data_IF_949050406294
#
_entry.id   IF_949050406294
#
_cell.length_a   1.000
_cell.length_b   1.000
_cell.length_c   1.000
_cell.angle_alpha   90.00
_cell.angle_beta   90.00
_cell.angle_gamma   90.00
#
_symmetry.space_group_name_H-M   'P 1'
#
loop_
_entity.id
_entity.type
_entity.pdbx_description
1 polymer ?
#
# COMPACT_ATOMS: atom_id res chain seq x y z
N UNK A 1 -26.28 -14.51 41.92
CA UNK A 1 -25.54 -12.95 42.08
C UNK A 1 -24.25 -12.73 40.93
N UNK A 2 -23.44 -14.10 41.33
CA UNK A 2 -22.23 -14.08 40.53
C UNK A 2 -22.52 -14.22 39.11
N UNK A 3 -23.31 -15.50 38.55
CA UNK A 3 -24.30 -15.97 36.64
C UNK A 3 -24.23 -14.35 36.32
N UNK A 4 -25.52 -13.73 37.00
CA UNK A 4 -25.66 -12.30 36.39
C UNK A 4 -24.32 -11.26 36.22
N UNK A 5 -23.60 -11.46 37.33
CA UNK A 5 -22.33 -10.44 36.97
C UNK A 5 -21.94 -10.43 35.69
N UNK A 6 -21.26 -11.64 35.91
CA UNK A 6 -21.09 -13.07 34.60
C UNK A 6 -21.68 -12.29 32.73
N UNK A 7 -22.77 -12.78 33.36
CA UNK A 7 -23.74 -12.30 31.94
C UNK A 7 -24.13 -10.90 31.69
N UNK A 8 -23.60 -10.03 32.87
CA UNK A 8 -23.41 -8.61 32.17
C UNK A 8 -22.11 -7.92 31.38
N UNK A 9 -20.98 -8.64 31.93
CA UNK A 9 -19.82 -8.20 32.24
C UNK A 9 -19.65 -9.02 30.12
N UNK A 10 -20.24 -10.28 30.43
CA UNK A 10 -19.85 -10.75 28.75
C UNK A 10 -20.63 -9.79 27.57
N UNK A 11 -21.85 -9.33 28.21
CA UNK A 11 -22.79 -9.02 27.01
C UNK A 11 -22.26 -7.08 27.04
N UNK A 12 -21.64 -6.62 28.06
CA UNK A 12 -20.69 -5.23 27.67
C UNK A 12 -19.51 -6.00 26.80
N UNK A 13 -18.98 -6.63 27.18
CA UNK A 13 -17.74 -6.64 26.27
C UNK A 13 -18.41 -6.74 24.41
N UNK A 14 -18.89 -8.01 24.53
CA UNK A 14 -19.79 -8.35 23.05
C UNK A 14 -20.05 -6.43 22.53
N UNK A 15 -20.81 -5.80 23.43
CA UNK A 15 -21.17 -4.38 22.73
C UNK A 15 -19.89 -3.57 22.49
N UNK A 16 -18.96 -3.58 23.02
CA UNK A 16 -17.71 -2.87 22.49
C UNK A 16 -16.95 -3.72 21.74
N UNK A 17 -16.89 -4.73 21.49
CA UNK A 17 -16.31 -5.32 20.29
C UNK A 17 -17.00 -5.04 19.01
N UNK A 18 -18.36 -4.90 18.87
CA UNK A 18 -19.37 -4.86 17.99
C UNK A 18 -19.33 -2.77 17.37
N UNK A 19 -18.67 -2.45 18.34
CA UNK A 19 -19.14 -0.96 18.45
C UNK A 19 -17.64 -0.43 17.96
N UNK A 20 -16.69 -1.38 18.04
CA UNK A 20 -14.98 -1.27 17.71
C UNK A 20 -15.29 -1.48 16.11
N UNK A 21 -15.72 -2.78 15.79
CA UNK A 21 -16.02 -3.11 14.53
C UNK A 21 -16.86 -1.90 13.61
N UNK A 22 -17.95 -1.49 13.90
CA UNK A 22 -18.40 -0.28 12.89
C UNK A 22 -17.72 0.56 13.07
N UNK A 23 -16.88 0.89 14.14
CA UNK A 23 -15.80 2.50 14.27
C UNK A 23 -14.79 2.14 13.29
N UNK A 24 -14.46 1.18 13.07
CA UNK A 24 -13.27 0.67 11.93
C UNK A 24 -13.76 0.54 10.54
N UNK A 25 -15.17 0.14 10.28
CA UNK A 25 -16.04 -0.09 8.92
C UNK A 25 -16.40 1.21 8.57
N UNK A 26 -17.08 2.34 9.87
CA UNK A 26 -16.95 3.82 8.95
C UNK A 26 -15.83 4.36 8.71
N UNK A 27 -14.37 4.03 9.34
CA UNK A 27 -13.47 5.11 9.16
C UNK A 27 -13.10 5.90 10.09
N UNK A 28 -13.53 5.94 11.25
CA UNK A 28 -13.34 6.32 12.40
C UNK A 28 -12.62 5.62 12.96
N UNK A 29 -11.17 5.79 12.57
CA UNK A 29 -9.63 4.65 13.07
C UNK A 29 -9.25 4.93 14.64
N UNK A 30 -9.32 6.83 14.95
CA UNK A 30 -8.63 7.25 16.28
C UNK A 30 -10.10 7.04 17.41
N UNK A 31 -10.95 6.97 17.03
CA UNK A 31 -12.35 6.36 18.11
C UNK A 31 -12.32 4.66 18.20
N UNK A 32 -11.79 3.80 17.05
CA UNK A 32 -11.73 2.88 17.31
C UNK A 32 -10.75 2.21 17.94
N UNK A 33 -9.43 3.33 17.77
CA UNK A 33 -8.11 3.19 19.05
C UNK A 33 -8.86 3.15 20.00
N UNK A 34 -9.24 4.37 20.92
CA UNK A 34 -9.60 4.51 21.93
C UNK A 34 -10.72 3.33 22.47
N UNK A 35 -12.00 2.90 21.84
CA UNK A 35 -12.44 1.97 22.71
C UNK A 35 -11.73 0.36 22.45
N UNK A 36 -11.19 0.47 21.69
CA UNK A 36 -9.76 -1.04 21.63
C UNK A 36 -8.90 -0.77 22.64
N UNK A 37 -8.35 0.26 23.10
CA UNK A 37 -7.68 0.47 24.67
C UNK A 37 -8.56 0.09 25.81
N UNK A 38 -9.91 1.00 25.70
CA UNK A 38 -10.65 0.38 27.18
C UNK A 38 -10.95 -0.93 27.12
N UNK A 39 -11.38 -1.79 25.81
CA UNK A 39 -11.19 -2.93 25.68
C UNK A 39 -9.89 -3.65 26.32
N UNK A 40 -8.89 -3.64 26.32
CA UNK A 40 -7.72 -4.18 26.94
C UNK A 40 -7.15 -3.75 28.11
N UNK A 41 -7.89 -2.39 28.30
CA UNK A 41 -7.96 -2.36 30.24
C UNK A 41 -8.81 -2.76 30.81
N UNK A 42 -10.22 -3.04 30.67
CA UNK A 42 -10.84 -3.78 31.43
C UNK A 42 -10.97 -5.18 31.19
N UNK A 43 -10.91 -5.96 30.29
CA UNK A 43 -10.54 -7.18 30.40
C UNK A 43 -9.32 -7.73 29.97
N UNK A 44 -7.98 -7.55 30.74
CA UNK A 44 -7.04 -7.53 30.10
C UNK A 44 -6.61 -8.79 29.71
N UNK A 45 -7.22 -10.38 30.56
CA UNK A 45 -6.79 -11.36 30.39
C UNK A 45 -7.93 -12.28 29.34
N UNK A 46 -8.45 -11.56 28.76
CA UNK A 46 -9.79 -12.16 27.71
C UNK A 46 -9.13 -12.98 26.60
N UNK A 47 -9.51 -13.62 26.23
CA UNK A 47 -9.34 -14.75 24.83
C UNK A 47 -9.83 -13.80 23.35
N UNK A 48 -10.58 -12.69 23.37
CA UNK A 48 -10.64 -11.67 22.37
C UNK A 48 -9.69 -10.73 22.33
N UNK A 49 -8.65 -10.35 22.86
CA UNK A 49 -7.25 -9.46 23.30
C UNK A 49 -6.50 -9.59 21.83
N UNK A 50 -6.35 -10.55 21.74
CA UNK A 50 -5.75 -10.91 20.08
C UNK A 50 -6.39 -10.46 19.16
N UNK A 51 -7.82 -10.92 18.92
CA UNK A 51 -8.68 -9.35 17.86
C UNK A 51 -8.38 -8.31 17.71
N UNK A 52 -8.67 -7.40 19.44
CA UNK A 52 -8.53 -6.20 19.89
C UNK A 52 -7.50 -6.07 19.51
N UNK A 53 -5.96 -6.39 19.17
CA UNK A 53 -4.45 -5.98 19.34
C UNK A 53 -4.87 -5.72 17.48
N UNK A 54 -5.20 -6.75 17.02
CA UNK A 54 -5.79 -7.09 15.55
C UNK A 54 -6.11 -6.15 15.04
N UNK A 55 -7.39 -5.53 15.64
CA UNK A 55 -8.06 -3.87 14.68
C UNK A 55 -7.30 -2.87 15.38
N UNK A 56 -6.48 -3.09 16.37
CA UNK A 56 -5.08 -2.06 16.84
C UNK A 56 -4.45 -1.35 15.17
N UNK A 57 -3.69 -3.08 15.07
CA UNK A 57 -3.10 -2.65 14.30
C UNK A 57 -3.53 -2.25 12.87
N UNK A 58 -4.68 -2.78 12.26
CA UNK A 58 -5.53 -2.21 11.16
C UNK A 58 -5.48 -0.48 11.25
N UNK A 59 -6.04 -0.44 12.48
CA UNK A 59 -6.49 0.93 12.53
C UNK A 59 -5.26 2.28 12.49
N UNK A 60 -3.84 1.65 12.97
CA UNK A 60 -3.02 2.26 12.62
C UNK A 60 -2.29 1.94 11.30
N UNK A 61 -2.51 1.03 10.65
CA UNK A 61 -2.29 0.43 8.94
C UNK A 61 -3.24 1.47 8.26
N UNK A 62 -4.12 1.29 8.56
CA UNK A 62 -5.23 2.33 7.96
C UNK A 62 -4.83 3.94 8.17
N UNK A 63 -4.23 4.48 9.62
CA UNK A 63 -3.32 5.95 9.81
C UNK A 63 -2.00 6.07 9.04
N UNK A 64 -1.75 5.04 8.28
CA UNK A 64 -0.19 4.85 7.62
C UNK A 64 0.92 4.93 8.95
N UNK A 65 0.65 4.42 9.85
CA UNK A 65 1.36 4.44 10.93
C UNK A 65 1.92 2.78 11.29
N UNK A 66 2.50 2.88 9.59
CA UNK A 66 3.02 1.49 9.39
C UNK A 66 4.38 0.88 10.88
N UNK A 67 4.80 1.87 11.29
CA UNK A 67 5.79 1.13 12.74
C UNK A 67 4.66 0.40 13.59
N UNK A 68 3.99 1.15 14.15
CA UNK A 68 2.52 0.76 15.21
C UNK A 68 2.14 0.08 14.92
N UNK A 69 1.45 -0.40 13.72
CA UNK A 69 0.58 -1.18 12.90
C UNK A 69 1.56 -2.88 13.15
N UNK A 70 2.88 -2.65 12.39
CA UNK A 70 3.68 -3.98 12.84
C UNK A 70 3.99 -4.21 14.65
N UNK A 71 4.60 -3.16 14.97
CA UNK A 71 4.03 -3.78 16.09
C UNK A 71 2.77 -4.87 16.77
N UNK A 72 1.85 -3.74 16.63
CA UNK A 72 0.84 -4.64 17.03
C UNK A 72 0.29 -5.43 16.33
N UNK A 73 0.40 -6.03 14.64
CA UNK A 73 0.58 -7.70 14.34
C UNK A 73 1.44 -8.14 15.14
N UNK A 74 2.87 -8.12 15.44
CA UNK A 74 3.89 -8.94 15.74
C UNK A 74 3.31 -9.30 17.17
N UNK A 75 2.88 -8.42 18.00
CA UNK A 75 2.12 -9.04 19.72
C UNK A 75 1.26 -9.84 19.06
N UNK A 76 0.10 -9.46 18.09
CA UNK A 76 -0.82 -10.61 17.84
C UNK A 76 0.02 -12.29 17.57
N UNK A 77 1.33 -12.09 16.69
CA UNK A 77 1.52 -13.20 16.46
C UNK A 77 2.34 -13.99 17.78
N UNK A 78 3.03 -13.11 18.10
CA UNK A 78 3.68 -13.49 19.41
C UNK A 78 2.67 -14.46 20.28
N UNK A 79 1.53 -13.70 20.72
CA UNK A 79 0.93 -14.26 21.55
C UNK A 79 -0.40 -15.66 21.57
N UNK A 80 -0.21 -15.57 19.78
CA UNK A 80 -1.23 -16.48 19.29
C UNK A 80 -0.77 -17.90 19.11
N UNK A 81 -1.23 -19.20 18.70
CA UNK A 81 -1.31 -20.39 18.62
C UNK A 81 -0.76 -20.03 16.83
N UNK A 82 -0.11 -20.86 16.15
CA UNK A 82 0.82 -21.17 14.57
C UNK A 82 -0.62 -21.46 14.18
N UNK A 83 -1.43 -21.13 12.83
CA UNK A 83 -2.77 -21.85 12.51
C UNK A 83 -4.04 -20.86 13.06
N UNK A 84 -4.21 -20.07 14.12
CA UNK A 84 -5.22 -19.95 14.37
C UNK A 84 -5.44 -18.69 12.87
N UNK A 85 -6.88 -18.08 12.95
CA UNK A 85 -7.37 -17.43 11.63
C UNK A 85 -6.82 -15.85 11.99
N UNK A 86 -6.78 -15.56 13.31
CA UNK A 86 -6.57 -14.32 13.90
C UNK A 86 -4.88 -14.03 13.55
N UNK A 87 -3.86 -15.19 14.10
CA UNK A 87 -2.67 -15.32 13.41
C UNK A 87 -2.37 -15.43 11.92
N UNK A 88 -3.02 -15.82 11.28
CA UNK A 88 -2.60 -15.99 9.77
C UNK A 88 -2.79 -14.15 9.52
N UNK A 89 -3.80 -13.85 9.70
CA UNK A 89 -4.32 -12.61 9.88
C UNK A 89 -3.52 -11.57 9.24
N UNK A 90 -2.71 -11.81 11.04
CA UNK A 90 -1.59 -10.29 11.08
C UNK A 90 -0.93 -11.09 10.77
N UNK A 91 -0.01 -12.12 10.46
CA UNK A 91 1.00 -12.56 9.55
C UNK A 91 0.78 -11.69 8.06
N UNK A 92 -0.23 -12.43 7.65
CA UNK A 92 -0.27 -11.51 6.30
C UNK A 92 -0.44 -10.10 5.95
N UNK A 93 -0.87 -9.42 6.96
CA UNK A 93 -1.04 -8.09 7.22
C UNK A 93 0.19 -7.29 7.44
N UNK A 94 1.23 -7.97 7.95
CA UNK A 94 2.57 -7.68 8.44
C UNK A 94 3.04 -7.37 7.72
N UNK A 95 3.53 -8.31 6.68
CA UNK A 95 4.44 -8.31 5.20
C UNK A 95 3.69 -7.28 4.34
N UNK A 96 2.49 -7.43 4.49
CA UNK A 96 1.73 -6.34 3.55
C UNK A 96 2.20 -4.90 4.04
N UNK A 97 2.25 -4.32 4.96
CA UNK A 97 2.74 -3.44 5.67
C UNK A 97 4.30 -3.19 5.28
N UNK A 98 4.73 -4.01 5.35
CA UNK A 98 6.18 -3.72 4.97
C UNK A 98 6.51 -3.55 3.53
N UNK A 99 5.62 -3.88 2.32
CA UNK A 99 5.29 -3.76 0.70
C UNK A 99 5.26 -2.45 1.08
N UNK A 100 3.78 -1.84 2.14
CA UNK A 100 3.53 -0.46 1.76
C UNK A 100 4.25 0.23 2.44
N UNK A 101 5.20 0.11 3.25
CA UNK A 101 5.76 0.90 4.04
C UNK A 101 7.41 1.62 3.07
N UNK A 102 7.72 0.33 2.33
CA UNK A 102 8.58 0.07 1.71
C UNK A 102 10.11 -0.44 2.34
N UNK A 103 9.67 -1.39 3.06
CA UNK A 103 10.54 -2.11 3.87
C UNK A 103 10.65 -3.11 3.69
N UNK A 104 11.36 -2.99 1.98
CA UNK A 104 11.16 -4.44 1.31
C UNK A 104 12.61 -5.39 1.02
N UNK A 105 13.30 -5.35 1.79
CA UNK A 105 14.81 -5.80 2.55
C UNK A 105 13.95 -6.65 4.09
N UNK A 106 13.35 -5.86 4.64
CA UNK A 106 12.99 -6.92 5.44
C UNK A 106 11.90 -8.19 4.87
N UNK A 107 11.12 -7.52 4.19
CA UNK A 107 9.79 -8.52 3.53
C UNK A 107 10.67 -9.66 3.12
N UNK A 108 11.80 -9.47 1.88
CA UNK A 108 12.35 -10.49 1.67
C UNK A 108 13.03 -11.05 2.56
N UNK A 109 14.27 -10.69 3.01
CA UNK A 109 14.40 -11.50 4.14
C UNK A 109 13.49 -12.85 5.08
N UNK A 110 12.47 -12.14 5.38
CA UNK A 110 11.53 -12.63 6.20
C UNK A 110 10.78 -13.95 5.50
N UNK A 111 10.74 -13.47 4.01
CA UNK A 111 9.97 -14.51 2.45
C UNK A 111 11.19 -15.41 2.27
N UNK A 112 12.26 -15.23 2.32
CA UNK A 112 13.66 -16.11 1.65
C UNK A 112 12.96 -17.60 1.28
N UNK A 113 12.86 -18.27 2.73
CA UNK A 113 12.61 -19.57 2.57
C UNK A 113 10.66 -20.04 2.53
N UNK A 114 10.04 -19.19 2.38
CA UNK A 114 8.58 -19.52 2.30
C UNK A 114 7.93 -20.28 1.60
N UNK A 115 7.50 -21.27 1.49
CA UNK A 115 6.54 -22.11 0.13
C UNK A 115 4.94 -21.36 0.47
N UNK A 116 4.29 -20.44 1.73
CA UNK A 116 3.11 -19.99 1.48
C UNK A 116 2.98 -19.12 0.25
N UNK A 117 1.89 -19.34 -0.52
CA UNK A 117 1.66 -18.85 -1.97
C UNK A 117 1.69 -17.18 -1.59
N UNK A 118 1.12 -16.95 -0.79
CA UNK A 118 0.54 -15.62 -0.47
C UNK A 118 1.78 -14.70 -0.18
N UNK A 119 2.98 -15.47 0.88
CA UNK A 119 3.80 -14.59 0.67
C UNK A 119 4.64 -14.52 -0.47
N UNK A 120 4.67 -15.43 -1.00
CA UNK A 120 5.79 -15.46 -2.47
C UNK A 120 4.99 -14.43 -3.39
N UNK A 121 3.80 -14.29 -3.16
CA UNK A 121 3.07 -13.22 -3.91
C UNK A 121 3.83 -12.13 -3.71
N UNK A 122 3.69 -11.47 -2.36
CA UNK A 122 4.10 -10.06 -1.73
C UNK A 122 5.72 -9.90 -1.94
N UNK A 123 6.15 -11.25 -1.73
CA UNK A 123 8.31 -10.99 -2.06
C UNK A 123 8.00 -11.20 -3.69
N UNK A 124 7.52 -11.36 -4.68
CA UNK A 124 7.56 -11.16 -6.52
C UNK A 124 7.26 -9.58 -6.35
N UNK A 125 5.64 -9.33 -5.36
CA UNK A 125 5.63 -7.50 -5.62
C UNK A 125 6.87 -6.30 -5.17
N UNK A 126 7.62 -7.04 -4.05
CA UNK A 126 8.67 -6.56 -3.61
C UNK A 126 9.88 -6.31 -4.62
N UNK A 127 10.20 -7.39 -5.06
CA UNK A 127 10.88 -7.61 -6.42
C UNK A 127 10.89 -6.96 -7.35
N UNK A 128 9.37 -6.63 -8.09
CA UNK A 128 9.15 -5.53 -8.51
C UNK A 128 9.36 -4.07 -8.68
N UNK A 129 8.96 -3.80 -7.07
CA UNK A 129 9.38 -1.93 -6.39
C UNK A 129 10.74 -2.27 -6.90
N UNK A 130 11.76 -3.04 -6.45
CA UNK A 130 13.02 -2.97 -6.87
C UNK A 130 13.74 -2.92 -8.14
N UNK A 131 13.03 -3.45 -9.05
CA UNK A 131 13.14 -3.30 -10.33
C UNK A 131 14.25 -4.56 -11.13
N UNK A 132 13.27 -5.44 -9.76
CA UNK A 132 14.47 -6.89 -9.86
C UNK A 132 13.23 -8.04 -10.96
N UNK A 133 12.97 -7.93 -11.96
CA UNK A 133 12.15 -8.57 -12.86
C UNK A 133 12.22 -10.02 -12.89
N UNK A 134 13.10 -10.32 -12.84
CA UNK A 134 13.40 -11.62 -13.25
C UNK A 134 13.49 -12.60 -11.96
N UNK A 135 13.55 -11.87 -10.32
CA UNK A 135 13.41 -12.70 -9.43
C UNK A 135 11.74 -12.04 -8.86
N UNK A 136 11.03 -11.40 -9.56
CA UNK A 136 9.46 -11.29 -9.28
C UNK A 136 8.97 -12.10 -9.86
N UNK A 137 9.33 -12.19 -11.23
CA UNK A 137 8.74 -13.37 -12.07
C UNK A 137 8.86 -14.89 -11.72
N UNK A 138 10.16 -15.22 -11.06
CA UNK A 138 10.19 -16.35 -10.34
C UNK A 138 9.52 -16.82 -9.43
N UNK A 139 9.18 -15.91 -8.45
CA UNK A 139 8.73 -15.60 -7.36
C UNK A 139 6.83 -15.45 -7.42
N UNK A 140 6.46 -15.20 -8.67
CA UNK A 140 5.22 -15.61 -8.86
C UNK A 140 5.03 -16.72 -9.72
N UNK A 141 5.49 -16.87 -10.65
CA UNK A 141 5.49 -18.62 -10.47
C UNK A 141 6.05 -19.46 -9.45
N UNK A 142 6.29 -19.39 -8.38
CA UNK A 142 6.37 -20.38 -7.26
C UNK A 142 5.04 -19.92 -6.17
N UNK A 143 4.35 -18.97 -6.53
CA UNK A 143 3.15 -18.70 -5.84
C UNK A 143 1.87 -19.10 -6.62
N UNK A 144 1.57 -19.21 -8.06
CA UNK A 144 0.97 -19.85 -8.72
C UNK A 144 1.11 -21.07 -8.58
N UNK A 145 1.87 -22.09 -8.74
CA UNK A 145 2.13 -23.48 -8.13
C UNK A 145 1.85 -23.75 -6.88
N UNK A 146 1.63 -23.16 -6.04
CA UNK A 146 1.81 -23.34 -4.76
C UNK A 146 0.17 -22.73 -4.18
N UNK A 147 -0.47 -22.10 -5.24
CA UNK A 147 -2.17 -21.75 -5.07
C UNK A 147 -2.42 -23.34 -6.05
N UNK A 148 -4.03 -23.79 -4.66
CA UNK A 148 -4.17 -24.85 -5.34
C UNK A 148 -6.07 -24.91 -5.76
N UNK A 149 -5.90 -23.37 -6.76
CA UNK A 149 -6.97 -23.23 -7.06
C UNK A 149 -7.21 -22.10 -8.66
N UNK A 150 -7.30 -22.54 -9.61
CA UNK A 150 -7.53 -21.96 -10.94
C UNK A 150 -7.56 -20.14 -10.85
N UNK A 151 -8.41 -19.71 -9.92
CA UNK A 151 -8.41 -18.27 -9.91
C UNK A 151 -7.25 -17.62 -9.60
N UNK A 152 -6.24 -17.92 -8.73
CA UNK A 152 -5.32 -17.45 -8.77
C UNK A 152 -4.38 -17.52 -10.03
N UNK A 153 -4.60 -18.76 -11.37
CA UNK A 153 -4.28 -18.57 -12.31
C UNK A 153 -4.75 -17.19 -13.21
N UNK A 154 -6.01 -16.91 -12.90
CA UNK A 154 -6.03 -15.84 -13.53
C UNK A 154 -5.69 -14.37 -13.12
N UNK A 155 -5.36 -14.63 -12.20
CA UNK A 155 -4.87 -13.58 -11.30
C UNK A 155 -3.64 -13.20 -11.80
N UNK A 156 -2.36 -13.61 -11.53
CA UNK A 156 -1.09 -13.99 -11.89
C UNK A 156 -1.07 -13.49 -13.35
N UNK A 157 -1.74 -13.82 -14.76
CA UNK A 157 -1.37 -13.13 -15.40
C UNK A 157 -1.22 -12.20 -15.91
N UNK A 158 -2.23 -11.28 -15.51
CA UNK A 158 -1.86 -9.53 -15.50
C UNK A 158 0.13 -9.11 -15.55
N UNK A 159 0.16 -9.83 -14.29
CA UNK A 159 1.13 -9.73 -13.75
C UNK A 159 2.87 -10.03 -14.30
N UNK A 160 2.29 -11.66 -14.70
CA UNK A 160 3.22 -12.04 -15.80
C UNK A 160 3.58 -10.85 -17.37
N UNK A 161 2.57 -11.04 -17.60
CA UNK A 161 2.13 -9.62 -19.06
C UNK A 161 2.98 -8.76 -18.60
N UNK A 162 2.63 -7.90 -17.64
CA UNK A 162 3.29 -6.64 -17.10
C UNK A 162 5.20 -6.84 -17.34
N UNK A 163 5.22 -8.27 -16.58
CA UNK A 163 7.24 -8.42 -16.42
C UNK A 163 7.57 -8.80 -17.91
N UNK A 164 6.84 -9.32 -18.80
CA UNK A 164 7.37 -9.80 -20.24
C UNK A 164 7.19 -7.95 -21.08
N UNK A 165 6.39 -7.40 -21.08
CA UNK A 165 5.96 -6.19 -21.66
C UNK A 165 7.18 -5.25 -21.17
N UNK A 166 8.07 -5.15 -19.87
CA UNK A 166 8.67 -4.17 -19.45
C UNK A 166 9.79 -4.22 -20.57
N UNK A 167 10.26 -5.31 -21.30
CA UNK A 167 11.33 -5.15 -22.26
C UNK A 167 10.82 -4.41 -23.51
N UNK A 168 9.90 -4.27 -23.58
CA UNK A 168 9.36 -3.33 -24.62
C UNK A 168 8.87 -2.03 -24.35
N UNK A 169 9.03 -1.13 -23.09
CA UNK A 169 8.72 -0.61 -22.99
C UNK A 169 10.54 0.21 -23.87
N UNK A 170 10.32 1.17 -24.39
CA UNK A 170 11.46 2.10 -24.61
C UNK A 170 11.81 2.77 -23.95
N UNK A 171 13.31 2.49 -23.10
CA UNK A 171 13.97 3.11 -22.30
C UNK A 171 14.96 4.28 -22.48
N UNK A 172 14.29 5.52 -22.92
CA UNK A 172 14.63 6.66 -22.74
C UNK A 172 15.72 7.01 -21.88
N UNK A 173 17.48 7.32 -22.10
CA UNK A 173 17.88 8.01 -21.63
C UNK A 173 17.63 9.29 -20.76
N UNK A 174 17.95 9.25 -19.18
CA UNK A 174 17.03 10.75 -18.49
C UNK A 174 17.95 11.86 -18.54
N UNK A 175 18.60 11.81 -19.82
CA UNK A 175 19.33 13.12 -19.71
C UNK A 175 19.07 13.62 -21.43
N UNK A 176 19.08 13.22 -21.96
CA UNK A 176 18.50 13.14 -23.58
C UNK A 176 16.92 13.76 -23.33
N UNK A 177 16.25 13.07 -22.37
CA UNK A 177 15.22 13.28 -21.49
C UNK A 177 14.79 14.98 -21.38
N UNK A 178 15.86 15.23 -20.61
CA UNK A 178 16.01 16.21 -20.00
C UNK A 178 16.67 17.72 -20.69
N UNK A 179 17.36 16.93 -21.49
CA UNK A 179 17.64 18.02 -22.28
C UNK A 179 16.65 18.58 -23.53
N UNK A 180 16.04 17.46 -23.94
CA UNK A 180 15.30 17.63 -25.38
C UNK A 180 14.34 18.74 -24.31
N UNK A 181 13.69 18.61 -22.91
CA UNK A 181 12.83 19.12 -21.97
C UNK A 181 13.53 20.97 -22.43
N UNK A 182 14.55 20.97 -22.15
CA UNK A 182 15.19 22.20 -21.67
C UNK A 182 15.74 22.87 -23.24
N UNK A 183 16.20 22.23 -23.92
CA UNK A 183 15.90 23.29 -25.65
C UNK A 183 14.46 23.39 -26.05
N UNK A 184 13.44 22.52 -25.82
CA UNK A 184 12.27 22.60 -26.23
C UNK A 184 10.63 22.43 -25.27
N UNK A 185 9.93 23.52 -25.02
CA UNK A 185 8.84 23.10 -24.02
C UNK A 185 8.13 21.93 -24.52
N UNK A 186 7.93 20.91 -23.82
CA UNK A 186 7.26 19.70 -24.35
C UNK A 186 7.94 18.69 -24.69
N UNK A 187 9.69 18.69 -25.21
CA UNK A 187 10.07 17.95 -25.90
C UNK A 187 9.97 16.58 -25.25
N UNK A 188 10.97 16.91 -24.35
CA UNK A 188 11.11 15.22 -23.35
C UNK A 188 9.51 14.20 -23.20
N UNK A 189 8.41 15.07 -23.49
CA UNK A 189 7.16 14.32 -23.63
C UNK A 189 7.17 13.81 -24.41
N UNK A 190 7.00 14.55 -25.46
CA UNK A 190 7.31 14.37 -26.80
C UNK A 190 8.00 13.20 -27.26
N UNK A 191 9.27 13.03 -26.81
CA UNK A 191 9.84 11.76 -27.01
C UNK A 191 9.69 10.16 -25.95
N UNK A 192 8.79 10.52 -24.97
CA UNK A 192 8.18 9.54 -24.14
C UNK A 192 6.88 9.47 -24.91
N UNK A 193 6.74 9.94 -26.13
CA UNK A 193 5.13 9.74 -26.75
C UNK A 193 3.96 10.15 -25.83
N UNK A 194 4.35 11.55 -25.28
CA UNK A 194 3.70 11.41 -24.05
C UNK A 194 2.29 12.89 -24.96
N UNK A 195 1.91 12.41 -26.11
CA UNK A 195 1.64 13.81 -27.14
C UNK A 195 0.89 14.86 -26.64
N UNK A 196 -0.30 14.14 -25.69
CA UNK A 196 -1.04 15.52 -25.05
C UNK A 196 -0.69 16.01 -24.27
N UNK A 197 0.39 15.62 -23.31
CA UNK A 197 1.59 15.96 -22.11
C UNK A 197 2.46 17.51 -22.97
N UNK A 198 2.51 17.16 -23.32
CA UNK A 198 3.89 17.68 -24.78
C UNK A 198 3.37 19.11 -25.29
N UNK A 199 1.75 18.52 -25.82
CA UNK A 199 1.30 19.80 -26.61
C UNK A 199 0.55 20.19 -25.39
N UNK A 200 0.24 20.25 -24.18
CA UNK A 200 0.01 20.99 -23.05
C UNK A 200 0.93 22.21 -22.75
N UNK A 201 1.91 21.81 -22.60
CA UNK A 201 3.16 22.44 -21.95
C UNK A 201 3.19 23.41 -23.46
N UNK A 202 3.61 22.70 -24.39
CA UNK A 202 4.10 24.02 -25.56
C UNK A 202 2.80 25.09 -25.79
N UNK A 203 1.67 24.87 -25.19
CA UNK A 203 0.60 25.74 -26.10
C UNK A 203 0.61 26.71 -24.92
N UNK A 204 0.85 25.85 -23.44
CA UNK A 204 0.79 26.90 -22.10
C UNK A 204 2.20 27.86 -22.44
N UNK A 205 3.46 27.56 -22.90
CA UNK A 205 4.44 28.23 -23.09
C UNK A 205 4.16 29.25 -24.12
N UNK A 206 3.56 28.83 -25.08
CA UNK A 206 3.01 29.61 -26.42
C UNK A 206 2.23 31.09 -25.51
N UNK A 207 0.97 30.97 -24.98
CA UNK A 207 0.02 31.35 -24.43
C UNK A 207 1.07 32.59 -23.31
N UNK A 208 2.05 31.95 -22.56
CA UNK A 208 2.96 32.63 -21.64
C UNK A 208 3.47 34.13 -22.41
N UNK A 209 4.12 33.76 -23.43
CA UNK A 209 4.70 34.12 -24.39
C UNK A 209 4.17 35.41 -25.38
N UNK A 210 2.94 34.74 -25.94
CA UNK A 210 2.16 35.92 -26.53
C UNK A 210 1.22 37.59 -24.91
N UNK A 211 1.21 36.70 -24.29
CA UNK A 211 0.47 37.48 -23.27
C UNK A 211 1.98 38.72 -22.93
N UNK A 212 3.15 37.93 -22.51
CA UNK A 212 4.38 38.46 -22.30
C UNK A 212 5.20 39.91 -22.99
N UNK A 213 4.62 39.22 -24.61
CA UNK A 213 4.92 40.22 -25.99
C UNK A 213 3.36 41.50 -25.98
N UNK A 214 2.66 40.72 -25.11
CA UNK A 214 1.21 41.99 -25.74
C UNK A 214 1.06 42.76 -24.01
N UNK A 215 1.97 42.78 -23.10
CA UNK A 215 2.19 43.48 -22.39
C UNK A 215 3.36 44.72 -22.05
N UNK A 216 4.37 43.97 -23.03
CA UNK A 216 5.57 44.90 -23.60
C UNK A 216 5.20 45.76 -24.30
N UNK A 217 4.10 45.92 -25.32
CA UNK A 217 3.48 46.11 -26.65
C UNK A 217 2.90 47.73 -25.89
N UNK A 218 2.04 47.42 -24.81
CA UNK A 218 1.02 48.13 -23.71
C UNK A 218 1.80 49.17 -23.52
N UNK A 219 3.01 48.51 -22.63
CA UNK A 219 3.71 49.25 -21.85
C UNK A 219 4.61 50.67 -22.75
N UNK A 220 4.94 50.14 -23.85
CA UNK A 220 5.36 51.00 -24.94
C UNK A 220 4.46 51.99 -25.53
N UNK A 221 3.57 51.77 -26.00
CA UNK A 221 2.20 52.15 -26.45
C UNK A 221 1.52 53.44 -24.96
N UNK A 222 1.65 52.75 -24.23
CA UNK A 222 1.20 53.77 -23.23
C UNK A 222 2.30 54.84 -22.45
N UNK A 223 3.18 55.24 -23.41
CA UNK A 223 4.45 56.09 -22.86
C UNK A 223 4.26 57.12 -24.01
N UNK A 224 3.56 57.08 -25.31
CA UNK A 224 3.14 58.00 -25.79
C UNK A 224 2.40 59.17 -25.53
#
# INVERSE_FOLDING_TARGET
>A
VQEEWSGYTSFQKEEMISFCDFLFNEGYYERCLLSSFQLLYKFPDDPTIPTVNYYIARCYEEMENFELAQKYYKKVIDTNERGSVVYRAAKYRRHYTNLLSGDLDVLLDDTQKTEDPYLLTFRGYAYMEKMNWEDARASFISAQNAFDHPHYDELMIPLYQTIENINSVPRHNKYIVFLSSAIFPGGGQFLLKEWNRGQGILSSVGLMMMIGNWAKVEALVGKN
#
